data_IF_681461932957
#
_entry.id   IF_681461932957
#
_cell.length_a   1.000
_cell.length_b   1.000
_cell.length_c   1.000
_cell.angle_alpha   90.00
_cell.angle_beta   90.00
_cell.angle_gamma   90.00
#
_symmetry.space_group_name_H-M   'P 1'
#
loop_
_entity.id
_entity.type
_entity.pdbx_description
1 polymer ?
#
# COMPACT_ATOMS: atom_id res chain seq x y z
N UNK A 1 19.49 9.79 -16.88
CA UNK A 1 19.66 8.89 -16.59
C UNK A 1 19.02 8.09 -16.53
N UNK A 2 19.21 6.63 -16.14
CA UNK A 2 18.93 5.25 -16.18
C UNK A 2 18.73 5.14 -14.85
N UNK A 3 17.27 5.07 -14.26
CA UNK A 3 16.66 4.78 -13.27
C UNK A 3 16.23 3.49 -13.14
N UNK A 4 16.65 2.67 -11.71
CA UNK A 4 16.04 1.59 -11.40
C UNK A 4 14.94 2.16 -10.11
N UNK A 5 13.97 1.34 -10.23
CA UNK A 5 12.95 1.10 -8.74
C UNK A 5 13.08 0.04 -8.38
N UNK A 6 13.33 -0.08 -6.80
CA UNK A 6 13.30 -1.24 -5.76
C UNK A 6 12.31 -0.91 -5.24
N UNK A 7 11.21 -1.76 -5.56
CA UNK A 7 9.91 -1.53 -4.39
C UNK A 7 9.20 -2.95 -4.31
N UNK A 8 7.91 -2.39 -4.30
CA UNK A 8 6.77 -4.05 -3.55
C UNK A 8 5.92 -3.64 -4.86
N UNK A 9 6.34 -3.41 -6.03
CA UNK A 9 5.89 -4.17 -7.53
C UNK A 9 5.43 -5.32 -7.80
N UNK A 10 5.72 -6.58 -7.09
CA UNK A 10 5.26 -7.74 -7.25
C UNK A 10 4.04 -8.18 -6.32
N UNK A 11 4.18 -7.17 -5.34
CA UNK A 11 2.48 -7.74 -4.65
C UNK A 11 1.66 -7.63 -5.01
N UNK A 12 0.53 -8.47 -4.85
CA UNK A 12 -0.84 -8.07 -5.58
C UNK A 12 -1.62 -7.28 -4.79
N UNK A 13 -1.84 -6.16 -4.94
CA UNK A 13 -2.21 -5.19 -4.62
C UNK A 13 -2.73 -3.81 -5.17
N UNK A 14 -3.71 -2.80 -5.46
CA UNK A 14 -4.24 -2.02 -5.78
C UNK A 14 -2.88 -1.05 -5.09
N UNK A 15 -2.48 -0.89 -4.26
CA UNK A 15 -1.54 0.02 -3.38
C UNK A 15 -0.11 -0.01 -4.05
N UNK A 16 0.62 -1.06 -4.05
CA UNK A 16 2.00 -1.38 -4.43
C UNK A 16 1.44 -1.35 -6.29
N UNK A 17 1.06 -1.26 -6.36
CA UNK A 17 0.69 -1.08 -8.30
C UNK A 17 0.38 0.62 -8.12
N UNK A 18 0.11 0.92 -7.66
CA UNK A 18 -0.51 2.36 -8.20
C UNK A 18 0.61 3.44 -7.34
N UNK A 19 1.28 3.02 -6.07
CA UNK A 19 2.28 3.55 -5.96
C UNK A 19 3.59 3.49 -7.05
N UNK A 20 4.24 2.37 -7.22
CA UNK A 20 4.52 1.97 -8.06
C UNK A 20 4.61 2.89 -9.63
N UNK A 21 3.55 2.78 -10.19
CA UNK A 21 3.70 3.46 -11.44
C UNK A 21 3.48 4.79 -11.39
N UNK A 22 2.97 5.69 -10.08
CA UNK A 22 3.22 6.84 -9.98
C UNK A 22 4.41 7.39 -10.01
N UNK A 23 5.40 6.58 -8.96
CA UNK A 23 6.71 6.90 -8.43
C UNK A 23 7.58 6.77 -9.67
N UNK A 24 6.89 5.82 -10.87
CA UNK A 24 7.84 5.22 -12.24
C UNK A 24 7.43 6.62 -13.11
N UNK A 25 5.91 7.15 -13.14
CA UNK A 25 5.58 8.07 -14.17
C UNK A 25 6.12 9.31 -13.86
N UNK A 26 6.74 10.17 -12.54
CA UNK A 26 6.64 10.85 -11.75
C UNK A 26 8.30 11.14 -12.35
N UNK A 27 9.28 10.13 -12.34
CA UNK A 27 10.77 10.28 -12.32
C UNK A 27 11.04 9.99 -13.94
N UNK A 28 9.97 9.11 -14.63
CA UNK A 28 10.05 9.61 -15.95
C UNK A 28 9.22 11.45 -16.87
N UNK A 29 8.66 11.79 -15.89
CA UNK A 29 8.27 13.33 -16.17
C UNK A 29 9.77 14.17 -16.14
N UNK A 30 10.54 14.10 -14.84
CA UNK A 30 11.76 14.40 -14.94
C UNK A 30 13.00 14.31 -16.15
N UNK A 31 12.32 13.07 -17.41
CA UNK A 31 13.38 12.96 -18.39
C UNK A 31 14.13 11.85 -18.27
N UNK A 32 13.94 10.86 -17.06
CA UNK A 32 14.70 9.89 -16.92
C UNK A 32 14.22 8.48 -17.45
N UNK A 33 15.04 7.64 -17.45
CA UNK A 33 14.40 6.13 -18.45
C UNK A 33 14.49 5.52 -16.82
N UNK A 34 13.08 4.46 -17.02
CA UNK A 34 12.85 3.97 -15.25
C UNK A 34 12.27 2.91 -15.79
N UNK A 35 12.98 1.74 -14.74
CA UNK A 35 13.31 0.30 -15.00
C UNK A 35 12.96 -0.13 -13.55
N UNK A 36 12.14 -1.58 -13.27
CA UNK A 36 11.96 -2.04 -12.17
C UNK A 36 13.08 -3.06 -12.20
N UNK A 37 13.57 -3.19 -10.62
CA UNK A 37 14.54 -4.20 -10.25
C UNK A 37 13.76 -5.22 -9.47
N UNK A 38 13.70 -6.59 -9.31
CA UNK A 38 13.13 -7.32 -8.43
C UNK A 38 13.85 -7.59 -7.17
N UNK A 39 13.35 -7.27 -6.10
CA UNK A 39 13.65 -8.13 -4.35
C UNK A 39 14.33 -9.32 -4.37
N UNK A 40 15.68 -9.72 -3.84
CA UNK A 40 16.17 -10.52 -4.07
C UNK A 40 16.18 -11.26 -2.31
N UNK A 41 15.80 -12.29 -2.42
CA UNK A 41 15.91 -13.59 -1.15
C UNK A 41 17.52 -13.66 -1.17
N UNK A 42 18.03 -12.70 -0.41
CA UNK A 42 19.58 -12.93 0.54
C UNK A 42 19.44 -14.06 1.26
N UNK A 43 19.79 -15.55 1.14
CA UNK A 43 19.96 -16.60 2.47
C UNK A 43 21.04 -16.02 3.42
N UNK A 44 22.21 -15.46 3.36
CA UNK A 44 22.76 -14.87 4.58
C UNK A 44 22.01 -13.68 5.17
N UNK A 45 21.61 -12.64 4.61
CA UNK A 45 20.82 -11.66 5.17
C UNK A 45 19.58 -12.57 5.81
N UNK A 46 18.74 -13.34 5.70
CA UNK A 46 17.57 -14.18 5.91
C UNK A 46 18.01 -15.09 7.45
N UNK A 47 19.06 -15.52 7.43
CA UNK A 47 19.73 -16.02 8.25
C UNK A 47 19.87 -15.14 10.13
N UNK A 48 20.04 -13.75 9.75
CA UNK A 48 20.44 -12.85 10.73
C UNK A 48 19.07 -12.63 11.37
N UNK A 49 18.04 -12.83 10.80
CA UNK A 49 16.69 -13.38 11.54
C UNK A 49 16.57 -14.06 13.10
N UNK A 50 17.44 -14.58 13.01
CA UNK A 50 17.72 -15.91 14.32
C UNK A 50 16.01 -16.41 14.48
N UNK A 51 15.73 -15.91 15.88
CA UNK A 51 14.53 -16.79 16.07
C UNK A 51 13.12 -15.65 15.53
N UNK A 52 13.05 -14.74 15.20
CA UNK A 52 12.27 -14.22 14.00
C UNK A 52 12.33 -15.32 12.57
N UNK A 53 12.93 -15.87 11.89
CA UNK A 53 12.61 -16.69 10.90
C UNK A 53 11.62 -18.02 11.92
N UNK A 54 11.88 -18.49 12.58
CA UNK A 54 11.14 -19.47 13.30
C UNK A 54 9.55 -19.39 13.35
N UNK A 55 9.24 -17.84 14.10
CA UNK A 55 7.82 -17.55 14.48
C UNK A 55 7.59 -17.10 12.68
N UNK A 56 8.46 -16.50 11.75
CA UNK A 56 7.97 -16.63 10.52
C UNK A 56 8.01 -18.01 9.48
N UNK A 57 8.05 -18.85 9.41
CA UNK A 57 8.33 -19.94 9.31
C UNK A 57 6.79 -20.64 9.46
N UNK A 58 6.51 -20.62 10.85
CA UNK A 58 5.55 -21.03 11.73
C UNK A 58 4.07 -20.48 11.04
N UNK A 59 4.17 -19.15 11.36
CA UNK A 59 3.00 -17.81 10.49
C UNK A 59 3.14 -18.49 8.95
N UNK A 60 3.89 -19.11 8.48
CA UNK A 60 3.35 -19.37 6.38
C UNK A 60 2.92 -20.65 6.70
N UNK A 61 3.00 -21.57 7.76
CA UNK A 61 2.35 -23.03 8.09
C UNK A 61 1.30 -22.87 8.52
N UNK A 62 0.86 -22.46 9.43
CA UNK A 62 -0.64 -21.55 9.79
C UNK A 62 -1.30 -21.07 8.97
N UNK A 63 -0.89 -20.69 8.24
CA UNK A 63 -1.86 -19.98 6.99
C UNK A 63 -2.25 -20.65 5.82
N UNK A 64 -1.70 -21.83 5.56
CA UNK A 64 -1.43 -22.65 4.52
C UNK A 64 -2.20 -23.99 5.04
N UNK A 65 -2.39 -23.90 6.48
CA UNK A 65 -3.38 -25.02 7.12
C UNK A 65 -4.79 -24.69 7.55
N UNK A 66 -5.20 -23.31 7.83
CA UNK A 66 -6.08 -22.54 7.77
C UNK A 66 -7.24 -23.03 6.48
N UNK A 67 -7.15 -23.57 5.72
CA UNK A 67 -7.94 -24.34 4.75
C UNK A 67 -8.87 -25.41 4.93
N UNK A 68 -8.64 -25.91 6.41
CA UNK A 68 -9.51 -26.86 6.76
C UNK A 68 -10.99 -26.38 6.98
N UNK A 69 -11.76 -26.25 6.08
CA UNK A 69 -12.75 -25.89 6.12
C UNK A 69 -14.03 -26.54 7.45
N UNK A 70 -14.51 -25.56 8.15
CA UNK A 70 -15.84 -26.28 9.08
C UNK A 70 -17.17 -26.18 8.37
N UNK A 71 -17.53 -27.03 8.11
CA UNK A 71 -18.29 -27.71 7.57
C UNK A 71 -19.96 -26.86 7.22
N UNK A 72 -19.99 -25.61 7.78
CA UNK A 72 -21.64 -25.11 8.09
C UNK A 72 -20.94 -23.55 8.23
N UNK A 73 -20.63 -22.91 7.19
CA UNK A 73 -20.29 -21.37 7.23
C UNK A 73 -20.85 -21.27 6.06
N UNK A 74 -22.15 -19.91 6.49
CA UNK A 74 -23.11 -19.07 6.00
C UNK A 74 -22.55 -18.19 4.43
N UNK A 75 -21.37 -18.74 4.46
CA UNK A 75 -20.47 -18.08 3.28
C UNK A 75 -19.66 -18.72 2.39
N UNK A 76 -20.02 -20.06 2.50
CA UNK A 76 -19.37 -21.27 1.89
C UNK A 76 -19.18 -21.02 0.06
N UNK A 77 -20.60 -20.89 -0.30
CA UNK A 77 -20.90 -20.57 -1.69
C UNK A 77 -20.55 -19.35 -2.46
N UNK A 78 -20.27 -18.73 -1.68
CA UNK A 78 -19.55 -17.24 -1.85
C UNK A 78 -18.10 -17.01 -1.86
N UNK A 79 -17.66 -18.18 -1.13
CA UNK A 79 -16.17 -18.47 -1.24
C UNK A 79 -15.12 -19.06 -2.23
N UNK A 80 -16.45 -19.97 -2.77
CA UNK A 80 -15.93 -20.54 -3.83
C UNK A 80 -15.82 -19.53 -5.36
N UNK A 81 -16.76 -19.17 -5.37
CA UNK A 81 -17.06 -17.75 -6.55
C UNK A 81 -15.87 -16.73 -6.25
N UNK A 82 -15.70 -16.59 -5.34
CA UNK A 82 -14.28 -15.34 -4.66
C UNK A 82 -13.01 -16.11 -4.81
N UNK A 83 -12.69 -17.67 -5.28
CA UNK A 83 -11.83 -18.39 -5.75
C UNK A 83 -11.56 -18.14 -6.78
N UNK A 84 -11.90 -18.17 -8.13
CA UNK A 84 -12.20 -18.19 -9.47
C UNK A 84 -11.73 -16.65 -9.47
N UNK A 85 -12.36 -15.75 -9.18
CA UNK A 85 -12.48 -14.04 -9.14
C UNK A 85 -11.07 -13.65 -8.47
N UNK A 86 -10.47 -14.25 -7.33
CA UNK A 86 -9.64 -14.26 -6.73
C UNK A 86 -8.52 -14.19 -8.31
N UNK A 87 -8.15 -15.60 -8.68
CA UNK A 87 -7.32 -16.01 -9.79
C UNK A 87 -7.76 -14.85 -10.66
N UNK A 88 -8.25 -14.22 -11.29
CA UNK A 88 -9.18 -12.97 -12.73
C UNK A 88 -8.55 -11.96 -12.24
N UNK A 89 -8.41 -11.56 -10.53
CA UNK A 89 -7.99 -10.32 -10.52
C UNK A 89 -6.14 -10.48 -10.08
N UNK A 90 -5.64 -11.74 -9.79
CA UNK A 90 -4.34 -11.98 -9.90
C UNK A 90 -3.84 -12.06 -11.45
N UNK A 91 -4.36 -12.55 -12.46
CA UNK A 91 -3.83 -12.27 -14.22
C UNK A 91 -4.00 -10.31 -14.71
N UNK A 92 -5.28 -9.82 -13.50
CA UNK A 92 -5.17 -8.69 -13.74
C UNK A 92 -3.85 -7.79 -13.69
N UNK A 93 -3.92 -7.80 -12.24
CA UNK A 93 -2.47 -7.37 -11.85
C UNK A 93 -1.17 -7.61 -12.52
N UNK A 94 -1.31 -8.65 -12.63
CA UNK A 94 0.25 -9.18 -13.62
C UNK A 94 0.06 -8.59 -15.05
N UNK A 95 -1.00 -8.52 -15.58
CA UNK A 95 -1.56 -7.55 -16.93
C UNK A 95 -0.71 -6.15 -16.73
N UNK A 96 -1.26 -5.66 -15.47
CA UNK A 96 -1.12 -4.05 -15.29
C UNK A 96 0.36 -4.03 -14.88
N UNK A 97 1.32 -4.60 -14.30
CA UNK A 97 2.46 -5.14 -14.05
C UNK A 97 3.27 -4.98 -15.75
N UNK A 98 2.63 -5.82 -16.70
CA UNK A 98 3.52 -5.84 -17.91
C UNK A 98 3.14 -4.88 -18.49
N UNK A 99 2.14 -3.99 -18.48
CA UNK A 99 1.34 -3.29 -19.66
C UNK A 99 2.11 -1.31 -18.85
N UNK A 100 1.96 -1.42 -17.47
CA UNK A 100 2.00 -0.15 -17.35
C UNK A 100 3.65 0.33 -16.48
N UNK A 101 3.77 -0.45 -15.56
CA UNK A 101 5.59 -0.87 -15.43
C UNK A 101 6.29 -1.24 -15.86
N UNK A 102 6.06 -2.04 -17.05
CA UNK A 102 7.40 -2.95 -17.88
C UNK A 102 8.27 -3.75 -17.07
N UNK A 103 7.83 -4.62 -16.33
CA UNK A 103 9.07 -5.09 -15.01
C UNK A 103 9.71 -6.30 -15.58
N UNK A 104 9.68 -6.56 -16.84
CA UNK A 104 10.73 -7.80 -17.51
C UNK A 104 11.98 -6.83 -17.95
N UNK A 105 11.47 -5.40 -18.58
CA UNK A 105 12.91 -4.73 -18.77
C UNK A 105 14.07 -4.74 -17.91
N UNK A 106 15.23 -4.43 -18.09
CA UNK A 106 16.42 -4.76 -17.30
C UNK A 106 17.68 -4.54 -18.07
N UNK A 107 18.15 -3.51 -17.49
CA UNK A 107 19.49 -2.90 -17.86
C UNK A 107 20.52 -3.80 -16.84
N UNK A 108 21.69 -3.53 -17.36
CA UNK A 108 22.62 -4.38 -16.61
C UNK A 108 23.53 -3.23 -15.31
N UNK A 109 23.30 -2.34 -15.48
CA UNK A 109 23.86 -0.98 -14.87
C UNK A 109 22.79 -0.08 -14.90
N UNK A 110 23.03 1.00 -13.68
CA UNK A 110 21.61 2.17 -13.48
C UNK A 110 22.48 3.12 -12.94
N UNK A 111 22.18 4.43 -12.83
CA UNK A 111 22.85 5.24 -12.92
C UNK A 111 22.87 5.50 -11.10
N UNK A 112 21.72 5.86 -11.25
CA UNK A 112 20.40 6.06 -9.76
C UNK A 112 19.65 4.78 -9.21
N UNK A 113 19.48 3.87 -8.16
CA UNK A 113 18.28 3.11 -7.73
C UNK A 113 17.46 4.15 -6.61
N UNK A 114 16.11 3.85 -6.94
CA UNK A 114 15.60 4.12 -5.75
C UNK A 114 14.84 3.54 -5.19
N UNK A 115 15.03 3.49 -3.72
CA UNK A 115 14.58 2.31 -3.17
C UNK A 115 13.47 2.55 -2.30
N UNK A 116 11.81 2.09 -2.34
CA UNK A 116 10.58 2.56 -2.39
C UNK A 116 9.55 2.91 -3.27
N UNK A 117 8.01 3.39 -3.03
CA UNK A 117 7.55 3.69 -1.84
C UNK A 117 7.63 2.59 -1.09
N UNK A 118 6.54 2.69 -0.18
CA UNK A 118 5.53 1.23 0.31
C UNK A 118 6.72 0.64 1.49
N UNK A 119 6.43 -0.39 2.26
CA UNK A 119 6.90 -1.27 3.17
C UNK A 119 8.14 -1.83 2.74
N UNK A 120 9.13 -1.60 1.90
CA UNK A 120 10.28 -1.88 1.59
C UNK A 120 11.11 -2.08 3.04
N UNK A 121 10.98 -0.95 4.18
CA UNK A 121 11.41 -1.50 5.64
C UNK A 121 11.27 -2.42 6.33
N UNK A 122 10.23 -2.98 5.91
CA UNK A 122 9.43 -3.49 7.02
C UNK A 122 10.15 -5.39 7.00
N UNK A 123 11.28 -5.53 7.89
CA UNK A 123 11.93 -6.05 7.21
C UNK A 123 11.65 -7.69 8.19
N UNK A 124 10.90 -7.43 9.20
CA UNK A 124 10.80 -8.16 10.58
C UNK A 124 9.23 -8.75 10.17
N UNK A 125 8.33 -8.07 9.27
CA UNK A 125 6.85 -8.66 9.02
C UNK A 125 6.54 -8.20 7.97
N UNK A 126 7.81 -8.50 6.42
CA UNK A 126 8.05 -8.54 4.78
C UNK A 126 7.95 -9.87 4.32
N UNK A 127 6.80 -10.55 3.45
CA UNK A 127 6.22 -11.60 3.04
C UNK A 127 7.06 -12.31 2.36
N UNK A 128 7.61 -12.86 1.05
CA UNK A 128 8.21 -13.96 1.50
C UNK A 128 9.51 -13.84 1.15
N UNK A 129 10.29 -12.46 1.04
CA UNK A 129 12.12 -12.28 1.29
C UNK A 129 12.61 -11.89 2.39
N UNK A 130 11.46 -11.88 3.47
CA UNK A 130 12.17 -11.31 4.71
C UNK A 130 13.34 -10.22 4.67
N UNK A 131 14.12 -10.47 5.94
CA UNK A 131 15.45 -9.35 5.83
C UNK A 131 15.51 -9.85 4.22
N UNK A 132 16.43 -8.50 3.88
CA UNK A 132 17.45 -8.90 3.07
C UNK A 132 17.90 -7.16 2.96
N UNK A 133 19.41 -7.20 2.73
CA UNK A 133 20.02 -5.99 2.77
C UNK A 133 19.69 -5.03 1.53
N UNK A 134 19.51 -5.40 0.21
CA UNK A 134 19.53 -4.80 -0.81
C UNK A 134 18.09 -4.10 -0.55
N UNK A 135 17.26 -3.95 0.16
CA UNK A 135 16.27 -2.89 0.25
C UNK A 135 16.10 -2.15 1.45
N UNK A 136 17.51 -1.89 1.69
CA UNK A 136 18.69 -0.90 2.92
C UNK A 136 19.55 -0.71 2.44
N UNK A 137 20.08 -0.37 0.69
CA UNK A 137 20.94 0.54 0.19
C UNK A 137 21.95 -1.25 -0.29
N UNK A 138 21.87 -2.04 -0.03
CA UNK A 138 23.42 -2.89 -0.40
C UNK A 138 22.52 -3.66 -1.87
N UNK A 139 22.54 -2.39 -3.01
CA UNK A 139 22.45 -2.37 -4.46
C UNK A 139 23.80 -2.45 -5.61
N UNK A 140 24.21 -3.28 -5.75
CA UNK A 140 25.87 -3.15 -6.56
C UNK A 140 25.47 -2.96 -7.98
N UNK A 141 24.31 -2.67 -8.40
CA UNK A 141 24.56 -2.51 -10.15
C UNK A 141 23.62 -0.89 -10.45
N UNK A 142 23.51 -0.30 -9.51
CA UNK A 142 23.93 1.24 -9.28
C UNK A 142 24.84 1.99 -8.71
N UNK A 143 24.81 3.00 -9.55
CA UNK A 143 26.16 4.16 -8.62
C UNK A 143 25.71 4.82 -7.42
N UNK A 144 24.45 4.98 -7.52
CA UNK A 144 23.78 6.24 -6.42
C UNK A 144 22.76 5.33 -6.27
N UNK A 145 22.30 5.43 -4.63
CA UNK A 145 20.75 4.74 -3.74
C UNK A 145 20.17 6.20 -3.39
N UNK A 146 19.12 6.35 -3.37
CA UNK A 146 18.48 6.93 -2.76
C UNK A 146 17.37 6.08 -1.98
N UNK A 147 16.43 6.39 -0.97
CA UNK A 147 15.43 6.08 -0.54
C UNK A 147 14.01 7.23 -1.10
N UNK A 148 13.18 6.76 -1.62
CA UNK A 148 11.89 7.71 -1.61
C UNK A 148 10.68 7.13 -0.92
N UNK A 149 10.15 8.11 0.15
CA UNK A 149 8.99 7.85 1.01
C UNK A 149 8.56 6.55 1.42
N UNK A 150 9.63 5.58 2.18
CA UNK A 150 10.25 4.06 2.21
C UNK A 150 9.53 4.31 3.58
N UNK A 151 9.05 3.05 4.01
CA UNK A 151 8.20 2.77 5.08
C UNK A 151 8.79 1.57 5.92
N UNK A 152 8.75 1.34 6.70
CA UNK A 152 9.37 0.15 7.91
C UNK A 152 8.02 -0.36 8.23
N UNK A 153 6.70 0.02 8.39
CA UNK A 153 5.77 -0.82 8.54
C UNK A 153 5.46 -0.84 10.14
N UNK A 154 4.76 -1.69 10.33
CA UNK A 154 5.15 -1.83 12.23
C UNK A 154 6.18 -2.38 12.35
N UNK A 155 7.21 -2.57 11.93
CA UNK A 155 8.42 -2.80 12.25
C UNK A 155 8.96 -1.67 13.29
N UNK A 156 9.51 -2.20 14.62
CA UNK A 156 10.50 -1.15 15.18
C UNK A 156 11.93 -1.78 15.51
N UNK A 157 12.50 -0.26 15.67
CA UNK A 157 13.86 -0.48 16.10
C UNK A 157 14.36 -1.06 16.92
N UNK A 158 13.81 -1.42 18.24
CA UNK A 158 13.82 -2.35 19.53
C UNK A 158 13.79 -3.37 19.40
N UNK A 159 12.58 -4.03 18.28
CA UNK A 159 12.43 -5.36 17.67
C UNK A 159 14.05 -6.28 17.14
N UNK A 160 14.60 -5.03 16.56
CA UNK A 160 15.31 -5.92 15.68
C UNK A 160 17.02 -6.51 16.82
N UNK A 161 16.75 -7.86 15.91
CA UNK A 161 18.13 -8.34 16.30
C UNK A 161 19.14 -7.74 15.78
N UNK A 162 20.57 -7.44 16.79
CA UNK A 162 21.26 -6.60 16.80
C UNK A 162 22.04 -7.20 15.55
N UNK A 163 22.30 -8.33 15.00
CA UNK A 163 23.10 -8.45 13.59
C UNK A 163 22.30 -8.03 12.38
N UNK A 164 20.78 -8.23 12.50
CA UNK A 164 20.20 -7.11 11.28
C UNK A 164 20.37 -5.73 11.85
N UNK A 165 20.39 -5.34 12.46
CA UNK A 165 20.57 -3.80 12.79
C UNK A 165 22.07 -3.28 12.26
N UNK A 166 23.08 -4.10 12.43
CA UNK A 166 24.42 -3.47 11.90
C UNK A 166 24.41 -4.25 10.49
N UNK A 167 23.56 -4.69 10.16
CA UNK A 167 23.81 -5.09 8.31
C UNK A 167 23.11 -3.92 8.24
N UNK A 168 21.63 -3.42 8.59
CA UNK A 168 21.06 -2.69 8.21
C UNK A 168 21.96 -0.97 8.04
N UNK A 169 22.55 -1.01 9.19
CA UNK A 169 23.70 0.19 9.66
C UNK A 169 24.79 0.79 8.03
N UNK A 170 25.14 -0.90 8.24
CA UNK A 170 26.46 -1.04 6.92
C UNK A 170 25.47 -1.12 5.43
N UNK A 171 25.11 -1.39 5.19
CA UNK A 171 23.64 -1.04 3.99
C UNK A 171 23.54 0.28 3.94
N UNK A 172 23.38 1.32 4.98
CA UNK A 172 22.88 2.51 4.71
C UNK A 172 23.83 3.39 4.49
N UNK A 173 25.17 2.96 4.98
CA UNK A 173 26.19 3.92 4.41
C UNK A 173 26.01 4.03 2.90
N UNK A 174 25.44 3.23 1.77
CA UNK A 174 25.52 2.89 0.44
C UNK A 174 24.43 4.46 0.52
N UNK A 175 23.15 4.62 0.77
CA UNK A 175 22.49 5.53 0.39
C UNK A 175 22.82 6.97 0.95
N UNK A 176 22.62 7.27 -0.37
CA UNK A 176 22.83 9.08 -0.73
C UNK A 176 21.90 9.92 -0.03
N UNK A 177 20.80 9.96 -0.12
CA UNK A 177 19.59 10.42 0.76
C UNK A 177 18.47 9.54 0.83
N UNK A 178 17.87 9.85 1.99
CA UNK A 178 16.70 9.44 2.91
C UNK A 178 15.26 10.11 2.96
N UNK A 179 14.27 9.50 2.32
CA UNK A 179 13.15 9.92 2.45
C UNK A 179 12.11 8.84 3.12
N UNK A 180 11.17 9.01 3.95
CA UNK A 180 10.78 8.42 4.32
C UNK A 180 8.68 8.95 4.34
N UNK A 181 7.90 7.95 4.51
CA UNK A 181 6.50 8.94 4.35
C UNK A 181 5.85 8.36 5.60
N UNK A 182 6.21 8.03 6.83
CA UNK A 182 5.75 8.26 7.81
C UNK A 182 6.54 8.30 9.23
N UNK A 183 6.09 8.65 10.31
CA UNK A 183 7.23 8.98 11.25
C UNK A 183 7.25 8.05 12.37
N UNK A 184 6.78 6.44 12.03
CA UNK A 184 7.76 5.77 12.92
C UNK A 184 8.79 5.60 12.10
N UNK A 185 8.94 5.29 10.67
CA UNK A 185 9.63 4.83 10.09
C UNK A 185 10.96 6.30 10.27
N UNK A 186 10.65 7.42 10.42
CA UNK A 186 11.40 8.45 10.13
C UNK A 186 12.43 8.07 11.66
N UNK A 187 11.93 7.64 12.64
CA UNK A 187 12.97 7.61 13.79
C UNK A 187 13.15 6.34 13.83
N UNK A 188 12.62 5.14 12.82
CA UNK A 188 13.86 3.55 12.87
C UNK A 188 14.92 4.32 11.78
N UNK A 189 14.88 5.11 10.98
CA UNK A 189 15.95 5.32 9.95
C UNK A 189 16.89 5.97 11.12
N UNK A 190 16.46 7.21 11.71
CA UNK A 190 17.19 8.64 12.57
C UNK A 190 18.19 7.13 13.53
N UNK A 191 17.66 5.96 14.04
CA UNK A 191 18.41 5.23 14.69
C UNK A 191 19.57 4.03 14.16
N UNK A 192 19.64 4.34 13.25
CA UNK A 192 20.41 3.39 11.88
C UNK A 192 21.58 3.97 11.22
N UNK A 193 21.11 5.45 11.27
CA UNK A 193 22.26 6.72 10.57
C UNK A 193 21.99 7.94 11.43
N UNK A 194 23.70 8.48 10.42
CA UNK A 194 23.58 9.71 11.03
C UNK A 194 23.32 11.03 10.20
N UNK A 195 23.14 10.47 9.04
CA UNK A 195 22.00 11.01 7.57
C UNK A 195 21.30 11.70 7.92
N UNK A 196 20.83 13.37 7.08
CA UNK A 196 19.31 13.55 7.10
C UNK A 196 18.17 12.73 6.98
N UNK A 197 16.92 12.47 7.62
CA UNK A 197 15.94 12.47 6.81
C UNK A 197 14.72 13.07 6.68
N UNK A 198 14.32 12.94 5.05
CA UNK A 198 13.30 13.93 4.73
C UNK A 198 12.23 13.06 4.85
N UNK A 199 10.96 13.96 5.43
CA UNK A 199 9.73 12.83 5.00
C UNK A 199 9.08 13.38 3.62
N UNK A 200 8.53 12.54 2.80
CA UNK A 200 7.92 12.82 1.71
C UNK A 200 6.57 12.14 1.64
N UNK A 201 5.91 12.32 0.68
CA UNK A 201 4.12 12.26 0.83
C UNK A 201 4.31 11.18 -0.08
N UNK A 202 3.53 9.95 0.05
CA UNK A 202 3.37 8.22 -0.87
C UNK A 202 3.05 9.15 -2.66
N UNK A 203 3.50 8.22 -3.24
CA UNK A 203 3.66 8.61 -4.61
C UNK A 203 2.29 8.86 -5.43
N UNK A 204 1.19 8.22 -4.38
CA UNK A 204 -0.06 8.33 -5.16
C UNK A 204 -0.75 9.59 -4.60
N UNK A 205 -0.12 10.31 -3.56
CA UNK A 205 -0.60 11.67 -3.33
C UNK A 205 0.01 12.77 -4.01
N UNK A 206 1.36 12.34 -4.61
CA UNK A 206 2.15 13.45 -5.67
C UNK A 206 1.83 13.54 -7.10
N UNK A 207 1.35 12.09 -7.79
CA UNK A 207 0.82 11.98 -8.90
C UNK A 207 -0.22 12.60 -9.20
N UNK A 208 -0.96 12.71 -10.09
CA UNK A 208 -2.15 13.11 -10.72
C UNK A 208 -2.83 11.42 -11.78
N UNK A 209 -3.69 10.97 -11.24
CA UNK A 209 -4.06 9.84 -12.30
C UNK A 209 -5.13 10.46 -12.85
N UNK A 210 -5.35 11.78 -12.97
CA UNK A 210 -7.26 12.04 -13.57
C UNK A 210 -7.08 11.74 -14.77
N UNK A 211 -5.97 11.31 -15.87
CA UNK A 211 -6.21 10.77 -17.29
C UNK A 211 -6.79 9.23 -17.09
N UNK A 212 -5.70 8.66 -16.28
CA UNK A 212 -5.77 7.06 -16.27
C UNK A 212 -7.15 6.92 -15.64
N UNK A 213 -8.12 7.63 -15.06
CA UNK A 213 -9.12 7.89 -14.37
C UNK A 213 -9.84 7.99 -15.11
N UNK A 214 -9.91 9.12 -16.05
CA UNK A 214 -10.92 9.43 -17.18
C UNK A 214 -11.33 8.20 -18.14
N UNK A 215 -9.85 7.40 -18.61
CA UNK A 215 -9.78 6.72 -19.55
C UNK A 215 -10.27 5.48 -19.11
N UNK A 216 -10.32 4.83 -17.86
CA UNK A 216 -10.61 3.72 -17.60
C UNK A 216 -12.29 3.06 -17.72
N UNK A 217 -11.91 2.08 -18.24
CA UNK A 217 -13.84 1.58 -18.73
C UNK A 217 -14.50 0.87 -17.41
N UNK A 218 -15.12 0.73 -16.41
CA UNK A 218 -15.61 -0.17 -15.60
C UNK A 218 -16.17 -1.33 -15.94
N UNK A 219 -16.61 -1.86 -15.30
CA UNK A 219 -16.59 -3.21 -15.46
C UNK A 219 -18.30 -2.90 -15.19
N UNK A 220 -19.28 -3.80 -15.14
CA UNK A 220 -20.83 -3.46 -14.32
C UNK A 220 -20.66 -3.48 -13.15
N UNK A 221 -21.41 -2.01 -12.59
CA UNK A 221 -21.34 -2.08 -11.20
C UNK A 221 -23.10 -1.57 -10.76
N UNK A 222 -23.34 -2.01 -9.33
CA UNK A 222 -24.59 -1.22 -8.91
C UNK A 222 -24.38 0.13 -9.36
N UNK A 223 -26.21 0.67 -9.08
CA UNK A 223 -26.45 1.81 -9.52
C UNK A 223 -26.39 3.02 -8.67
N UNK A 224 -26.46 2.36 -7.29
CA UNK A 224 -25.50 2.81 -5.70
C UNK A 224 -25.08 1.64 -5.21
N UNK A 225 -23.70 1.96 -4.29
CA UNK A 225 -22.96 0.98 -3.92
C UNK A 225 -21.75 1.68 -3.02
N UNK A 226 -21.76 1.04 -2.18
CA UNK A 226 -20.31 1.17 -0.88
C UNK A 226 -19.45 0.24 -1.10
N UNK A 227 -18.41 1.06 -1.87
CA UNK A 227 -16.86 0.18 -1.56
C UNK A 227 -16.41 -0.64 0.31
N UNK A 228 -16.16 -1.83 -0.14
CA UNK A 228 -15.46 -2.07 1.12
C UNK A 228 -14.27 -2.39 0.76
N UNK A 229 -12.89 -1.44 1.04
CA UNK A 229 -11.44 -1.76 0.57
C UNK A 229 -11.18 -2.01 1.61
N UNK A 230 -10.61 -3.09 2.06
CA UNK A 230 -9.90 -3.82 2.96
C UNK A 230 -9.07 -4.84 2.61
N UNK A 231 -8.31 -5.44 3.38
CA UNK A 231 -7.10 -6.49 3.19
C UNK A 231 -8.13 -8.05 3.13
N UNK A 232 -7.66 -9.42 2.75
CA UNK A 232 -8.65 -10.53 2.75
C UNK A 232 -8.93 -10.81 3.59
N UNK A 233 -10.18 -10.96 3.43
CA UNK A 233 -11.21 -11.19 5.06
C UNK A 233 -10.59 -10.19 6.25
N UNK A 234 -10.44 -9.03 6.12
CA UNK A 234 -10.24 -8.35 7.38
C UNK A 234 -11.37 -8.18 8.20
N UNK A 235 -12.42 -7.63 7.07
CA UNK A 235 -13.81 -7.57 7.67
C UNK A 235 -14.06 -9.12 8.39
N UNK A 236 -14.56 -9.29 9.19
CA UNK A 236 -14.79 -10.55 9.39
C UNK A 236 -15.85 -10.75 10.60
N UNK A 237 -15.62 -9.80 11.68
CA UNK A 237 -16.22 -10.17 12.98
C UNK A 237 -18.05 -9.62 12.75
N UNK A 238 -18.81 -10.53 13.30
CA UNK A 238 -20.48 -10.57 13.36
C UNK A 238 -20.36 -9.02 13.50
N UNK A 239 -19.88 -8.27 14.27
CA UNK A 239 -20.69 -7.14 14.76
C UNK A 239 -20.48 -6.21 13.78
N UNK A 240 -18.92 -6.08 12.99
CA UNK A 240 -18.69 -5.08 11.72
C UNK A 240 -19.68 -5.42 10.44
N UNK A 241 -19.82 -6.71 10.21
CA UNK A 241 -20.47 -7.18 9.53
C UNK A 241 -21.80 -7.13 9.12
N UNK A 242 -22.23 -7.13 10.40
CA UNK A 242 -23.82 -7.10 10.09
C UNK A 242 -23.97 -5.27 11.04
N UNK A 243 -23.04 -4.33 11.19
CA UNK A 243 -22.87 -3.13 10.82
C UNK A 243 -23.19 -2.19 9.59
N UNK A 244 -21.93 -2.76 8.93
CA UNK A 244 -21.76 -2.56 7.44
C UNK A 244 -23.47 -2.37 6.48
N UNK A 245 -24.10 -4.14 7.05
CA UNK A 245 -25.11 -4.91 6.05
C UNK A 245 -26.50 -4.01 6.36
N UNK A 246 -26.63 -3.60 7.86
CA UNK A 246 -27.82 -2.47 8.29
C UNK A 246 -27.45 -1.28 7.61
N UNK A 247 -26.18 -0.94 7.38
CA UNK A 247 -26.06 0.68 6.95
C UNK A 247 -26.30 0.60 5.39
N UNK A 248 -25.66 -0.37 4.66
CA UNK A 248 -25.90 -0.37 3.32
C UNK A 248 -27.36 -0.55 2.88
N UNK A 249 -28.00 -1.34 3.62
CA UNK A 249 -29.65 -1.45 3.84
C UNK A 249 -30.47 -0.20 3.90
N UNK A 250 -30.29 0.57 5.10
CA UNK A 250 -30.42 1.92 5.37
C UNK A 250 -30.56 2.80 4.35
N UNK A 251 -29.51 2.88 3.83
CA UNK A 251 -29.16 3.87 2.69
C UNK A 251 -29.68 3.52 1.21
N UNK A 252 -29.98 2.21 1.04
CA UNK A 252 -29.95 1.69 -0.33
C UNK A 252 -28.99 1.32 -1.16
N UNK A 253 -27.78 0.98 -0.66
CA UNK A 253 -26.48 0.99 -0.94
C UNK A 253 -26.32 -0.64 -1.11
N UNK A 254 -25.81 -1.31 -2.39
CA UNK A 254 -24.94 -2.39 -2.75
C UNK A 254 -23.98 -2.62 -1.95
N UNK A 255 -23.22 -3.41 -1.18
CA UNK A 255 -22.01 -3.27 -0.45
C UNK A 255 -21.02 -3.89 -1.86
N UNK A 256 -20.32 -3.75 -2.18
CA UNK A 256 -19.29 -4.22 -3.04
C UNK A 256 -18.15 -4.43 -2.61
N UNK A 257 -16.82 -5.57 -2.67
CA UNK A 257 -15.61 -5.54 -2.46
C UNK A 257 -14.83 -5.50 -3.72
N UNK A 258 -13.69 -4.53 -3.49
CA UNK A 258 -12.83 -4.60 -4.76
C UNK A 258 -11.04 -4.46 -4.03
N UNK A 259 -10.03 -4.75 -4.67
CA UNK A 259 -8.53 -5.08 -4.25
C UNK A 259 -8.46 -6.38 -3.49
N UNK A 260 -9.07 -6.88 -2.65
CA UNK A 260 -9.31 -7.91 -1.55
C UNK A 260 -10.31 -8.51 -1.53
N UNK A 261 -10.84 -9.59 -1.28
CA UNK A 261 -12.10 -10.09 -1.26
C UNK A 261 -12.22 -10.33 0.58
N UNK A 262 -13.68 -9.64 0.66
CA UNK A 262 -14.21 -9.86 1.92
C UNK A 262 -15.23 -11.35 1.80
N UNK A 263 -15.24 -12.42 2.98
CA UNK A 263 -16.43 -13.13 1.90
C UNK A 263 -17.70 -13.04 2.71
N UNK A 264 -18.63 -12.34 3.40
CA UNK A 264 -19.80 -11.68 3.37
C UNK A 264 -19.71 -10.94 2.43
N UNK A 265 -18.76 -10.17 1.48
CA UNK A 265 -19.50 -9.44 0.34
C UNK A 265 -19.76 -10.18 -1.10
N UNK A 266 -20.86 -10.30 -1.50
CA UNK A 266 -21.53 -11.25 -2.64
C UNK A 266 -20.25 -10.42 -3.64
N UNK A 267 -20.50 -9.34 -4.05
CA UNK A 267 -20.41 -8.67 -5.03
C UNK A 267 -18.50 -8.36 -5.04
N UNK A 268 -18.08 -9.40 -4.65
CA UNK A 268 -16.57 -9.17 -5.86
C UNK A 268 -16.16 -8.76 -6.83
N UNK A 269 -15.67 -7.72 -7.26
CA UNK A 269 -15.53 -7.00 -8.60
C UNK A 269 -13.99 -7.14 -9.01
N UNK A 270 -13.64 -7.52 -9.96
CA UNK A 270 -12.67 -7.82 -10.81
C UNK A 270 -12.04 -6.83 -11.38
N UNK A 271 -10.87 -5.90 -10.96
CA UNK A 271 -10.58 -4.34 -11.80
C UNK A 271 -9.35 -4.30 -11.70
N UNK A 272 -8.39 -3.71 -12.52
CA UNK A 272 -7.39 -3.08 -12.44
C UNK A 272 -7.35 -1.49 -11.67
N UNK A 273 -5.86 -1.44 -11.19
CA UNK A 273 -5.64 -0.26 -10.52
C UNK A 273 -6.35 0.92 -10.70
N UNK A 274 -6.25 1.43 -12.32
CA UNK A 274 -7.14 2.70 -12.69
C UNK A 274 -8.25 2.54 -12.55
N UNK A 275 -9.28 1.70 -12.57
CA UNK A 275 -10.93 1.19 -12.37
C UNK A 275 -10.79 1.09 -11.17
N UNK A 276 -10.06 0.30 -9.81
CA UNK A 276 -10.20 0.75 -9.07
C UNK A 276 -10.53 2.50 -8.10
N UNK A 277 -9.66 3.20 -8.37
CA UNK A 277 -9.73 4.75 -8.18
C UNK A 277 -11.29 5.78 -8.89
N UNK A 278 -11.33 4.83 -9.85
CA UNK A 278 -12.67 5.24 -10.53
C UNK A 278 -13.90 4.78 -10.11
N UNK A 279 -14.17 3.55 -9.52
CA UNK A 279 -14.61 3.08 -8.45
C UNK A 279 -15.06 3.52 -7.40
N UNK A 280 -13.84 4.04 -6.68
CA UNK A 280 -13.80 5.26 -5.49
C UNK A 280 -14.69 6.36 -5.94
N UNK A 281 -14.16 7.07 -7.08
CA UNK A 281 -14.69 8.23 -7.56
C UNK A 281 -16.32 8.09 -7.57
N UNK A 282 -16.88 7.07 -8.36
CA UNK A 282 -18.31 7.13 -8.58
C UNK A 282 -19.07 6.49 -7.26
N UNK A 283 -18.49 6.05 -6.14
CA UNK A 283 -19.10 5.27 -4.81
C UNK A 283 -19.75 5.98 -4.36
N UNK A 284 -20.47 5.84 -3.87
CA UNK A 284 -21.83 6.37 -2.60
C UNK A 284 -20.76 6.70 -1.78
N UNK A 285 -20.69 5.83 -1.15
CA UNK A 285 -19.84 5.81 0.05
C UNK A 285 -18.51 4.88 0.17
N UNK A 286 -17.31 4.86 0.61
CA UNK A 286 -16.27 4.09 0.87
C UNK A 286 -16.05 3.67 2.14
N UNK A 287 -15.98 2.68 2.42
CA UNK A 287 -15.13 2.05 4.32
C UNK A 287 -14.20 1.08 4.07
N UNK A 288 -13.35 1.96 4.21
CA UNK A 288 -11.42 0.93 4.51
C UNK A 288 -10.99 1.09 5.51
N UNK A 289 -9.93 0.37 5.86
CA UNK A 289 -9.23 -0.12 7.26
C UNK A 289 -7.45 -0.08 6.55
N UNK A 290 -7.28 0.51 5.39
CA UNK A 290 -5.85 0.65 4.82
C UNK A 290 -5.19 1.70 4.50
N UNK A 291 -3.81 1.77 4.19
CA UNK A 291 -3.11 3.09 4.65
C UNK A 291 -3.83 3.56 3.18
N UNK A 292 -3.16 2.65 1.83
CA UNK A 292 -3.73 3.27 0.35
C UNK A 292 -5.59 3.28 0.20
N UNK A 293 -6.22 2.86 0.90
CA UNK A 293 -7.41 2.84 0.65
C UNK A 293 -7.86 3.72 1.42
N UNK A 294 -7.48 4.52 2.24
CA UNK A 294 -7.38 6.19 3.10
C UNK A 294 -7.05 6.98 1.75
N UNK A 295 -5.96 7.04 1.43
CA UNK A 295 -5.41 8.18 -0.11
C UNK A 295 -6.41 8.08 -1.20
N UNK A 296 -6.56 6.53 -1.28
CA UNK A 296 -7.59 6.80 -2.38
C UNK A 296 -8.59 7.26 -2.30
N UNK A 297 -9.63 7.36 -1.27
CA UNK A 297 -10.90 7.91 -0.86
C UNK A 297 -10.74 9.56 -0.40
N UNK A 298 -9.67 9.67 -0.18
CA UNK A 298 -9.36 11.39 0.26
C UNK A 298 -9.03 11.81 -1.47
N UNK A 299 -8.30 11.14 -2.09
CA UNK A 299 -8.28 11.41 -3.75
C UNK A 299 -9.22 11.78 -3.99
N UNK A 300 -10.34 10.31 -4.26
CA UNK A 300 -11.52 10.10 -5.29
C UNK A 300 -12.53 10.26 -4.82
N UNK A 301 -13.16 9.41 -3.54
CA UNK A 301 -14.31 9.48 -2.96
C UNK A 301 -15.17 10.61 -2.53
N UNK A 302 -16.85 10.78 -2.69
CA UNK A 302 -17.42 11.57 -2.34
C UNK A 302 -17.49 11.48 -0.85
N UNK A 303 -17.84 10.59 -0.40
CA UNK A 303 -17.74 10.51 0.85
C UNK A 303 -17.21 9.04 1.62
N UNK A 304 -16.52 9.23 2.72
CA UNK A 304 -15.87 7.44 3.31
C UNK A 304 -15.38 7.61 4.70
N UNK A 305 -15.49 6.63 4.99
CA UNK A 305 -14.82 6.39 6.61
C UNK A 305 -13.56 5.29 6.68
N UNK A 306 -12.87 5.64 7.57
CA UNK A 306 -11.86 5.01 7.45
C UNK A 306 -11.30 4.27 9.33
N UNK A 307 -11.64 3.01 9.02
CA UNK A 307 -11.85 2.06 10.54
C UNK A 307 -10.14 2.17 11.22
N UNK A 308 -9.78 2.90 12.16
CA UNK A 308 -8.96 2.00 12.96
C UNK A 308 -8.32 1.04 13.30
N UNK A 309 -7.44 0.13 13.15
CA UNK A 309 -7.65 -1.06 13.95
C UNK A 309 -6.06 -0.83 15.27
N UNK A 310 -6.12 -1.43 15.66
CA UNK A 310 -4.43 -1.55 17.17
C UNK A 310 -3.80 -1.67 16.17
N UNK A 311 -3.32 -2.47 14.90
CA UNK A 311 -2.34 -2.96 14.46
C UNK A 311 -1.99 -1.76 13.16
N UNK A 312 -3.01 -0.82 13.07
CA UNK A 312 -2.45 0.54 11.89
C UNK A 312 -2.63 1.63 12.36
N UNK A 313 -3.42 2.10 13.29
CA UNK A 313 -3.84 3.43 13.88
C UNK A 313 -3.38 4.31 14.29
N UNK A 314 -1.79 4.12 14.32
CA UNK A 314 -0.87 5.05 14.97
C UNK A 314 -0.47 5.58 13.67
N UNK A 315 -0.15 4.63 12.24
CA UNK A 315 0.04 4.68 11.04
C UNK A 315 -0.75 5.82 10.14
N UNK A 316 -2.61 5.60 10.13
CA UNK A 316 -3.62 6.12 9.60
C UNK A 316 -3.55 7.34 10.53
N UNK A 317 -3.82 7.66 12.09
CA UNK A 317 -3.44 8.92 12.37
C UNK A 317 -2.52 9.69 11.56
N UNK A 318 -1.55 9.67 11.66
CA UNK A 318 -0.18 9.92 11.13
C UNK A 318 -0.81 10.58 9.40
N UNK A 319 -1.52 9.55 8.66
CA UNK A 319 -1.56 9.73 7.30
C UNK A 319 -3.00 10.78 7.34
N UNK A 320 -4.39 10.77 7.79
CA UNK A 320 -5.19 11.54 8.09
C UNK A 320 -4.61 12.78 8.48
N UNK A 321 -4.24 13.01 9.83
CA UNK A 321 -3.73 14.33 10.01
C UNK A 321 -2.56 15.25 9.12
N UNK A 322 -2.07 14.26 8.34
CA UNK A 322 -1.04 14.99 7.09
C UNK A 322 -1.73 15.47 5.57
N UNK A 323 -3.05 14.73 5.59
CA UNK A 323 -4.18 14.94 4.62
C UNK A 323 -5.16 15.84 5.12
N UNK A 324 -5.36 16.16 6.23
CA UNK A 324 -6.48 16.86 6.52
C UNK A 324 -8.01 16.07 6.65
N UNK A 325 -8.21 15.00 6.47
CA UNK A 325 -8.81 14.05 6.45
C UNK A 325 -9.52 13.37 7.85
N UNK A 326 -8.60 14.02 9.17
CA UNK A 326 -9.14 13.39 10.46
C UNK A 326 -10.93 13.17 10.66
N UNK A 327 -11.25 14.15 10.23
CA UNK A 327 -12.82 13.75 10.43
C UNK A 327 -13.80 12.48 9.67
N UNK A 328 -12.78 11.92 9.06
CA UNK A 328 -13.39 11.19 8.56
C UNK A 328 -13.11 9.50 8.99
N UNK A 329 -12.10 9.61 9.61
CA UNK A 329 -11.61 8.30 11.11
C UNK A 329 -12.70 7.66 11.89
N UNK A 330 -12.55 6.58 11.97
CA UNK A 330 -13.56 6.19 13.23
C UNK A 330 -12.67 5.47 14.03
N UNK A 331 -13.00 5.33 15.39
CA UNK A 331 -12.66 4.27 16.44
C UNK A 331 -13.22 2.71 16.11
N UNK A 332 -14.77 3.28 15.78
CA UNK A 332 -15.48 2.12 16.27
C UNK A 332 -16.51 2.20 14.70
N UNK A 333 -17.21 0.86 14.10
CA UNK A 333 -17.95 0.79 13.24
C UNK A 333 -19.24 1.07 13.36
N UNK A 334 -19.62 1.48 14.74
CA UNK A 334 -20.60 2.39 14.73
C UNK A 334 -21.52 3.83 14.51
N UNK A 335 -20.22 4.05 14.08
CA UNK A 335 -19.72 5.67 13.73
C UNK A 335 -20.34 5.84 12.10
N UNK A 336 -20.55 4.71 11.02
CA UNK A 336 -20.57 4.68 9.94
C UNK A 336 -21.62 5.99 9.61
N UNK A 337 -22.73 5.63 10.04
CA UNK A 337 -24.15 6.83 9.84
C UNK A 337 -23.20 8.27 9.69
N UNK A 338 -22.88 8.78 11.27
CA UNK A 338 -22.07 9.88 11.56
C UNK A 338 -21.06 10.40 10.35
N UNK A 339 -20.35 9.33 10.14
CA UNK A 339 -19.22 9.53 8.89
C UNK A 339 -19.45 9.98 7.76
N UNK A 340 -21.33 8.82 6.76
CA UNK A 340 -21.83 9.37 5.99
C UNK A 340 -22.15 10.75 5.95
N UNK A 341 -22.74 11.17 6.68
CA UNK A 341 -23.06 12.97 6.78
C UNK A 341 -21.87 14.09 6.75
N UNK A 342 -20.80 13.01 6.52
CA UNK A 342 -19.85 14.38 6.30
C UNK A 342 -18.80 14.06 4.58
N UNK A 343 -19.65 14.87 4.05
CA UNK A 343 -19.11 15.54 2.65
C UNK A 343 -17.38 15.52 2.82
N UNK A 344 -16.62 15.18 1.39
CA UNK A 344 -15.12 15.58 1.50
C UNK A 344 -14.91 16.60 1.56
N UNK A 345 -14.12 17.29 2.05
CA UNK A 345 -13.62 19.13 1.56
C UNK A 345 -12.82 18.88 0.63
N UNK A 346 -12.88 18.95 -0.79
CA UNK A 346 -11.41 19.08 -1.69
C UNK A 346 -10.82 20.32 -1.56
N UNK A 347 -11.16 20.76 -1.34
CA UNK A 347 -10.40 22.33 -1.24
C UNK A 347 -9.35 21.99 -0.03
N UNK A 348 -10.10 21.80 0.98
CA UNK A 348 -9.18 22.02 2.13
C UNK A 348 -8.03 21.02 1.83
N UNK A 349 -8.28 19.30 1.57
CA UNK A 349 -7.08 18.35 1.31
C UNK A 349 -6.69 19.08 0.07
N UNK A 350 -6.85 19.65 -0.48
CA UNK A 350 -5.58 20.10 -1.89
C UNK A 350 -4.69 20.83 -1.47
N UNK A 351 -5.23 21.92 -0.55
CA UNK A 351 -4.51 23.00 0.09
C UNK A 351 -3.56 22.47 1.06
N UNK A 352 -4.12 21.59 1.97
CA UNK A 352 -3.31 20.60 3.24
C UNK A 352 -1.85 19.92 2.83
N UNK A 353 -2.27 19.13 1.86
CA UNK A 353 -1.31 18.43 0.96
C UNK A 353 -0.05 19.30 0.00
N UNK A 354 -0.73 20.45 -0.75
CA UNK A 354 0.23 20.81 -1.79
C UNK A 354 2.00 21.47 -1.81
N UNK A 355 2.03 21.82 0.14
CA UNK A 355 3.34 22.18 0.22
C UNK A 355 4.34 20.93 0.14
N UNK A 356 3.42 19.64 0.67
CA UNK A 356 4.53 18.83 0.89
C UNK A 356 4.25 17.69 -0.46
N UNK A 357 4.21 18.09 -1.53
CA UNK A 357 3.48 17.69 -2.98
C UNK A 357 5.09 18.28 -3.46
N UNK A 358 4.99 19.98 -3.33
CA UNK A 358 6.05 20.04 -3.79
C UNK A 358 7.54 20.13 -3.04
N UNK A 359 7.66 19.45 -1.76
CA UNK A 359 8.72 19.01 -0.78
C UNK A 359 9.06 17.94 -1.61
N UNK A 360 8.24 16.84 -1.70
CA UNK A 360 8.45 15.49 -2.06
C UNK A 360 9.31 15.28 -3.80
N UNK A 361 8.24 16.36 -3.93
CA UNK A 361 9.22 16.70 -6.01
C UNK A 361 10.09 16.96 -5.97
N UNK A 362 10.41 18.44 -5.07
CA UNK A 362 11.68 19.07 -5.18
C UNK A 362 13.07 17.56 -4.63
N UNK A 363 12.46 17.12 -3.64
CA UNK A 363 13.66 15.69 -3.16
C UNK A 363 13.77 15.04 -4.17
N UNK A 364 12.92 14.49 -5.25
CA UNK A 364 13.72 13.80 -6.47
C UNK A 364 14.02 14.08 -7.47
N UNK A 365 13.72 15.55 -7.37
CA UNK A 365 14.60 16.35 -8.86
C UNK A 365 16.09 16.72 -8.41
N UNK A 366 16.24 16.95 -6.70
CA UNK A 366 17.35 16.71 -5.77
C UNK A 366 18.23 16.21 -5.67
N UNK A 367 17.76 14.46 -5.65
CA UNK A 367 18.29 13.42 -5.45
C UNK A 367 18.73 12.57 -6.68
N UNK A 368 18.12 12.33 -8.10
CA UNK A 368 18.27 11.68 -9.25
C UNK A 368 18.31 12.88 -10.12
#
# INVERSE_FOLDING_TARGET
>A
MKVCILSMQRVGNMGSLLQSYALKTTIERLAHQVEFIDIEKREDDYKLLGDYKQKYDKEKETTGLIGKIKKTDRYTLNRLRIKKKSIDQENVFEQFRQKELFIDRRSSKYDVCVIGSDEVFNCLNSGAWGFTSQLFGNVSNADKVITYAASCGSTKYQELPQSVADKIRSSFDRVSAFSVRDNNTHRFVEKLTQKTVVDSLDPVLIYNFDKEVEAAILPELPAHYCVVYSYYNRIHTKKEIEAIETFCKEHNLTSIAIGAPQFWVKNYVVCDPFQCLKIFQQADFVITDTFHGTIFSAKYAKRFAVLARDSNKNKLLDLVDKICMKAHLMDSIEELDAKYGIAKNKAEFNDCIKKEQEKSLQYLQNNI
#
